data_IF_860519002068
#
_entry.id   IF_860519002068
#
_cell.length_a   1.000
_cell.length_b   1.000
_cell.length_c   1.000
_cell.angle_alpha   90.00
_cell.angle_beta   90.00
_cell.angle_gamma   90.00
#
_symmetry.space_group_name_H-M   'P 1'
#
loop_
_entity.id
_entity.type
_entity.pdbx_description
1 polymer ?
#
# COMPACT_ATOMS: atom_id res chain seq x y z
N UNK A 1 -5.01 21.14 -19.44
CA UNK A 1 -3.93 20.12 -20.30
C UNK A 1 -2.45 21.22 -20.71
N UNK A 2 -2.28 22.32 -20.92
CA UNK A 2 -1.33 22.92 -21.97
C UNK A 2 -0.19 23.59 -20.54
N UNK A 3 -0.96 23.70 -19.18
CA UNK A 3 0.27 24.30 -17.98
C UNK A 3 0.54 22.89 -17.73
N UNK A 4 -0.19 21.64 -17.72
CA UNK A 4 0.62 20.01 -17.06
C UNK A 4 1.59 19.85 -18.32
N UNK A 5 1.13 19.74 -19.28
CA UNK A 5 2.08 19.36 -20.31
C UNK A 5 3.40 19.92 -20.77
N UNK A 6 3.64 21.08 -20.37
CA UNK A 6 4.77 22.00 -20.31
C UNK A 6 5.78 21.59 -18.98
N UNK A 7 4.85 21.21 -17.84
CA UNK A 7 6.32 20.95 -16.70
C UNK A 7 5.99 19.39 -16.49
N UNK A 8 6.04 18.51 -17.40
CA UNK A 8 6.66 17.10 -17.09
C UNK A 8 7.48 16.41 -18.38
N UNK A 9 8.02 15.31 -18.03
CA UNK A 9 8.71 14.73 -19.22
C UNK A 9 7.54 13.68 -19.64
N UNK A 10 7.68 13.25 -20.90
CA UNK A 10 6.60 12.55 -21.62
C UNK A 10 5.15 12.71 -21.30
N UNK A 11 4.72 13.89 -21.68
CA UNK A 11 3.89 14.79 -21.76
C UNK A 11 2.31 13.69 -21.59
N UNK A 12 2.56 13.10 -22.91
CA UNK A 12 1.41 12.37 -23.42
C UNK A 12 1.03 10.95 -22.94
N UNK A 13 2.20 10.63 -22.08
CA UNK A 13 2.01 9.63 -21.24
C UNK A 13 0.35 10.06 -19.82
N UNK A 14 1.43 11.29 -19.18
CA UNK A 14 0.51 11.45 -17.95
C UNK A 14 -0.72 12.25 -18.64
N UNK A 15 -0.83 12.92 -19.70
CA UNK A 15 -2.05 13.31 -20.30
C UNK A 15 -3.08 12.22 -20.55
N UNK A 16 -2.55 11.01 -21.26
CA UNK A 16 -3.36 9.81 -21.30
C UNK A 16 -3.61 9.07 -19.99
N UNK A 17 -2.87 9.37 -19.11
CA UNK A 17 -3.45 8.73 -17.66
C UNK A 17 -4.85 9.63 -17.62
N UNK A 18 -4.10 10.90 -17.69
CA UNK A 18 -5.36 12.11 -17.14
C UNK A 18 -6.87 11.88 -17.69
N UNK A 19 -6.70 11.91 -19.25
CA UNK A 19 -7.53 11.07 -20.18
C UNK A 19 -8.44 9.74 -19.45
N UNK A 20 -7.41 9.21 -19.11
CA UNK A 20 -8.09 7.18 -18.61
C UNK A 20 -8.90 7.89 -17.16
N UNK A 21 -8.85 8.16 -16.28
CA UNK A 21 -9.53 9.00 -15.08
C UNK A 21 -10.32 9.69 -15.27
N UNK A 22 -10.55 10.66 -16.10
CA UNK A 22 -11.79 11.43 -16.33
C UNK A 22 -13.15 10.71 -17.23
N UNK A 23 -12.66 9.55 -18.54
CA UNK A 23 -13.00 8.41 -19.32
C UNK A 23 -14.03 7.83 -17.93
N UNK A 24 -13.10 7.12 -17.14
CA UNK A 24 -13.53 6.23 -15.96
C UNK A 24 -14.18 6.65 -15.04
N UNK A 25 -14.38 7.37 -14.69
CA UNK A 25 -15.04 8.58 -13.77
C UNK A 25 -16.70 8.89 -14.54
N UNK A 26 -16.57 9.21 -16.10
CA UNK A 26 -17.67 9.88 -16.21
C UNK A 26 -18.30 8.01 -16.82
N UNK A 27 -17.79 7.33 -16.93
CA UNK A 27 -18.48 6.10 -17.21
C UNK A 27 -18.97 5.38 -15.76
N UNK A 28 -18.36 5.25 -14.71
CA UNK A 28 -19.14 5.35 -13.48
C UNK A 28 -20.21 6.37 -12.81
N UNK A 29 -20.20 7.15 -13.25
CA UNK A 29 -21.40 8.33 -13.05
C UNK A 29 -22.06 8.43 -13.84
N UNK A 30 -22.26 7.66 -15.19
CA UNK A 30 -23.52 7.45 -15.74
C UNK A 30 -23.94 6.11 -15.55
N UNK A 31 -23.36 5.09 -14.87
CA UNK A 31 -23.68 4.12 -14.30
C UNK A 31 -24.50 3.85 -12.75
N UNK A 32 -24.31 4.73 -11.94
CA UNK A 32 -24.78 5.17 -11.10
C UNK A 32 -26.18 6.10 -11.03
N UNK A 33 -25.85 7.05 -12.49
CA UNK A 33 -27.47 7.41 -12.72
C UNK A 33 -28.07 6.08 -13.54
N UNK A 34 -27.79 5.68 -13.98
CA UNK A 34 -28.37 4.51 -14.88
C UNK A 34 -29.26 3.78 -13.92
N UNK A 35 -27.95 3.55 -12.88
CA UNK A 35 -28.60 2.53 -11.08
C UNK A 35 -29.96 3.34 -10.74
N UNK A 36 -29.84 4.90 -10.74
CA UNK A 36 -30.62 5.37 -9.73
C UNK A 36 -32.33 5.55 -10.26
N UNK A 37 -31.77 5.51 -11.76
CA UNK A 37 -33.04 5.75 -12.66
C UNK A 37 -33.95 4.43 -12.43
N UNK A 38 -33.14 2.84 -12.87
CA UNK A 38 -33.63 1.95 -12.85
C UNK A 38 -34.66 1.53 -11.44
N UNK A 39 -34.08 2.14 -9.92
CA UNK A 39 -34.37 1.10 -9.04
C UNK A 39 -35.60 2.96 -8.51
N UNK A 40 -35.41 4.34 -9.30
CA UNK A 40 -36.34 5.40 -9.28
C UNK A 40 -35.56 6.06 -7.59
N UNK A 41 -34.69 6.57 -7.72
CA UNK A 41 -33.96 6.61 -6.20
C UNK A 41 -33.64 8.01 -6.73
N UNK A 42 -33.78 9.04 -5.62
CA UNK A 42 -33.74 10.30 -6.55
C UNK A 42 -32.11 10.97 -5.07
N UNK A 43 -31.71 10.08 -4.45
CA UNK A 43 -30.54 10.10 -4.05
C UNK A 43 -29.96 8.75 -3.54
N UNK A 44 -28.39 8.36 -2.62
CA UNK A 44 -27.82 7.15 -2.50
C UNK A 44 -27.74 7.32 -1.02
N UNK A 45 -27.97 8.51 -0.14
CA UNK A 45 -27.73 8.27 0.97
C UNK A 45 -28.17 7.40 1.48
N UNK A 46 -29.39 6.81 1.54
CA UNK A 46 -29.71 5.16 2.59
C UNK A 46 -29.53 4.37 2.34
N UNK A 47 -28.90 3.81 0.71
CA UNK A 47 -28.01 2.89 0.17
C UNK A 47 -26.43 3.03 0.81
N UNK A 48 -26.43 3.72 0.94
CA UNK A 48 -24.70 4.54 1.38
C UNK A 48 -24.56 4.21 3.05
N UNK A 49 -25.65 4.17 3.14
CA UNK A 49 -25.63 4.52 4.87
C UNK A 49 -26.06 2.59 5.41
N UNK A 50 -26.69 1.84 4.49
CA UNK A 50 -26.90 0.49 4.94
C UNK A 50 -25.71 -0.09 4.49
N UNK A 51 -24.45 0.10 3.07
CA UNK A 51 -23.80 -0.61 2.78
C UNK A 51 -22.78 -0.51 3.57
N UNK A 52 -22.35 0.91 4.58
CA UNK A 52 -21.45 1.55 5.03
C UNK A 52 -21.59 0.43 6.47
N UNK A 53 -22.57 0.79 6.91
CA UNK A 53 -23.13 -0.04 8.18
C UNK A 53 -22.93 -1.46 8.27
N UNK A 54 -23.23 -2.34 7.43
CA UNK A 54 -23.34 -3.30 6.89
C UNK A 54 -21.17 -3.84 7.18
N UNK A 55 -20.52 -2.95 6.95
CA UNK A 55 -19.56 -2.98 6.58
C UNK A 55 -18.26 -2.39 7.74
N UNK A 56 -19.22 -1.74 8.56
CA UNK A 56 -18.65 -1.14 9.57
C UNK A 56 -19.20 -2.36 10.85
N UNK A 57 -19.86 -3.00 10.78
CA UNK A 57 -20.64 -4.32 11.47
C UNK A 57 -19.36 -5.26 11.00
N UNK A 58 -19.56 -6.01 10.22
CA UNK A 58 -18.35 -6.77 9.96
C UNK A 58 -17.07 -6.91 10.20
N UNK A 59 -16.96 -5.52 10.26
CA UNK A 59 -15.18 -5.42 10.57
C UNK A 59 -15.63 -5.13 12.56
N UNK A 60 -16.45 -4.54 13.16
CA UNK A 60 -16.29 -4.47 14.49
C UNK A 60 -16.26 -6.15 14.92
N UNK A 61 -17.08 -6.86 14.53
CA UNK A 61 -17.21 -7.79 14.66
C UNK A 61 -15.93 -8.93 14.59
N UNK A 62 -15.16 -8.75 13.41
CA UNK A 62 -14.29 -9.38 13.26
C UNK A 62 -12.90 -8.78 14.80
N UNK A 63 -12.66 -7.58 14.84
CA UNK A 63 -12.43 -7.04 16.06
C UNK A 63 -12.80 -7.41 17.22
N UNK A 64 -14.16 -8.10 17.47
CA UNK A 64 -14.35 -8.38 18.86
C UNK A 64 -13.77 -9.39 19.32
N UNK A 65 -13.22 -10.23 17.88
CA UNK A 65 -12.49 -11.88 17.82
C UNK A 65 -11.09 -11.59 18.08
N UNK A 66 -10.67 -10.53 18.42
CA UNK A 66 -9.25 -10.81 19.02
C UNK A 66 -9.39 -10.42 20.09
N UNK A 67 -8.16 -11.02 20.74
CA UNK A 67 -8.45 -10.95 22.34
C UNK A 67 -7.73 -8.85 22.42
N UNK A 68 -8.37 -8.84 23.47
CA UNK A 68 -8.18 -7.09 24.16
C UNK A 68 -6.95 -7.26 24.30
N UNK A 69 -5.57 -6.35 24.35
CA UNK A 69 -4.88 -6.15 24.73
C UNK A 69 -3.54 -5.03 24.47
N UNK A 70 -2.39 -5.09 24.17
CA UNK A 70 -1.55 -4.46 24.22
C UNK A 70 -0.01 -4.99 23.33
N UNK A 71 -0.14 -5.26 21.41
CA UNK A 71 0.51 -5.69 20.86
C UNK A 71 1.91 -4.66 20.56
N UNK A 72 2.98 -5.02 20.66
CA UNK A 72 4.28 -4.08 19.86
C UNK A 72 5.22 -5.02 19.09
N UNK A 73 5.59 -4.18 18.28
CA UNK A 73 6.63 -5.08 17.69
C UNK A 73 7.58 -3.65 17.08
N UNK A 74 9.04 -3.67 16.73
CA UNK A 74 9.92 -2.87 15.97
C UNK A 74 10.08 -3.38 14.68
N UNK A 75 10.65 -2.74 13.70
CA UNK A 75 11.35 -2.99 12.43
C UNK A 75 12.53 -1.98 12.24
N UNK A 76 13.55 -2.78 12.00
CA UNK A 76 14.64 -1.66 11.65
C UNK A 76 14.97 -1.51 9.96
N UNK A 77 14.93 -0.28 9.49
CA UNK A 77 14.82 -0.20 8.48
C UNK A 77 15.78 1.03 7.97
N UNK A 78 16.87 0.82 6.85
CA UNK A 78 17.47 1.69 6.24
C UNK A 78 17.34 2.68 5.70
N UNK A 79 16.02 2.72 5.16
CA UNK A 79 16.22 3.83 4.17
C UNK A 79 16.79 4.07 2.91
N UNK A 80 17.76 5.09 3.13
CA UNK A 80 18.73 6.12 2.26
C UNK A 80 19.85 6.11 3.61
N UNK A 81 20.03 5.25 4.72
CA UNK A 81 20.70 5.46 5.85
C UNK A 81 21.11 4.31 6.55
N UNK A 82 21.99 4.82 7.84
CA UNK A 82 21.85 3.38 8.87
C UNK A 82 20.36 3.36 9.12
N UNK A 83 20.40 1.81 9.65
CA UNK A 83 19.06 1.19 10.10
C UNK A 83 18.30 2.01 11.37
N UNK A 84 17.13 2.11 11.29
CA UNK A 84 16.81 3.37 12.28
C UNK A 84 15.14 2.45 12.77
N UNK A 85 15.17 1.81 14.07
CA UNK A 85 13.80 1.39 14.46
C UNK A 85 12.53 2.46 14.38
N UNK A 86 11.40 1.82 13.64
CA UNK A 86 10.48 1.91 13.60
C UNK A 86 9.20 1.14 14.61
N UNK A 87 9.39 1.64 15.85
CA UNK A 87 8.33 0.74 16.75
C UNK A 87 6.81 1.41 16.65
N UNK A 88 6.21 0.66 17.29
CA UNK A 88 4.27 0.53 17.05
C UNK A 88 3.60 -0.28 18.43
N UNK A 89 2.55 0.72 18.73
CA UNK A 89 2.21 -0.50 19.57
C UNK A 89 0.36 -0.45 19.16
N UNK A 90 -0.28 -1.05 19.24
CA UNK A 90 -1.91 -1.38 18.60
C UNK A 90 -2.37 -2.24 19.98
N UNK A 91 -3.25 -1.18 20.75
CA UNK A 91 -3.85 -1.07 21.71
C UNK A 91 -5.32 -1.96 21.30
N UNK A 92 -5.89 -2.99 21.69
CA UNK A 92 -7.19 -3.52 21.20
C UNK A 92 -7.93 -3.98 22.10
N UNK A 93 -9.06 -2.94 22.28
CA UNK A 93 -9.85 -2.70 23.22
C UNK A 93 -11.57 -2.59 23.12
N UNK A 94 -11.94 -4.06 23.32
CA UNK A 94 -13.98 -4.26 22.82
C UNK A 94 -13.56 -4.50 21.53
N UNK A 95 -14.30 -3.25 20.79
CA UNK A 95 -14.58 -3.47 18.72
C UNK A 95 -13.73 -2.49 18.52
N UNK A 96 -12.74 -1.84 18.80
CA UNK A 96 -12.04 -0.38 18.59
C UNK A 96 -10.42 -1.25 18.29
N UNK A 97 -9.27 -0.85 17.58
CA UNK A 97 -8.59 -0.46 17.54
C UNK A 97 -7.38 0.52 17.36
N UNK A 98 -6.27 0.78 18.57
CA UNK A 98 -6.31 2.34 18.05
C UNK A 98 -3.90 1.33 17.40
N UNK A 99 -3.92 2.02 16.68
CA UNK A 99 -2.44 2.06 16.41
C UNK A 99 -1.67 3.50 16.31
N UNK A 100 -0.13 2.98 16.84
CA UNK A 100 0.37 4.17 17.86
C UNK A 100 1.89 4.18 17.10
N UNK A 101 2.44 4.81 16.50
CA UNK A 101 3.74 5.03 15.73
C UNK A 101 4.45 5.73 16.55
N UNK A 102 4.19 6.01 17.98
CA UNK A 102 5.31 6.61 18.82
C UNK A 102 6.87 5.95 18.88
N UNK A 103 7.50 7.02 18.58
CA UNK A 103 9.00 5.99 18.57
C UNK A 103 9.85 6.63 16.80
N UNK A 104 8.69 7.02 16.38
CA UNK A 104 8.98 6.64 14.33
C UNK A 104 10.14 7.78 14.76
N UNK A 105 11.25 7.20 13.83
CA UNK A 105 12.28 8.23 13.73
C UNK A 105 11.83 9.97 12.60
N UNK A 106 12.48 11.14 13.38
CA UNK A 106 12.21 12.15 12.70
C UNK A 106 12.23 12.36 11.18
N UNK A 107 11.66 13.13 10.84
CA UNK A 107 11.28 13.37 9.36
C UNK A 107 12.89 13.96 9.12
N UNK A 108 13.56 13.16 7.40
CA UNK A 108 14.33 13.86 6.96
C UNK A 108 14.65 14.67 6.30
N UNK A 109 15.62 15.38 6.26
CA UNK A 109 15.71 16.87 5.11
C UNK A 109 16.13 16.32 3.91
N UNK A 110 16.57 14.99 3.47
CA UNK A 110 17.22 14.89 2.64
C UNK A 110 16.18 13.24 2.01
N UNK A 111 16.50 12.62 1.01
CA UNK A 111 16.59 11.01 0.15
C UNK A 111 14.84 11.26 -0.16
N UNK A 112 13.63 12.14 -0.02
CA UNK A 112 12.52 12.31 -0.13
C UNK A 112 11.77 10.67 0.46
N UNK A 113 12.34 10.31 1.59
CA UNK A 113 11.70 9.07 2.00
C UNK A 113 10.73 8.98 3.21
N UNK A 114 10.33 10.46 3.54
CA UNK A 114 8.83 10.73 4.17
C UNK A 114 7.88 10.31 3.61
N UNK A 115 7.21 10.13 4.93
CA UNK A 115 5.45 10.35 4.58
C UNK A 115 4.62 11.34 5.37
N UNK A 116 3.71 11.40 4.50
CA UNK A 116 1.94 11.74 5.18
C UNK A 116 1.38 11.14 6.34
N UNK A 117 0.74 11.78 7.18
CA UNK A 117 0.09 10.87 8.09
C UNK A 117 -1.45 10.24 7.64
N UNK A 118 -1.84 11.06 6.13
CA UNK A 118 -2.71 10.15 5.41
C UNK A 118 -2.14 9.17 4.70
N UNK A 119 -0.86 9.01 4.17
CA UNK A 119 -0.50 7.43 3.70
C UNK A 119 -0.09 6.48 4.59
N UNK A 120 0.11 6.69 5.43
CA UNK A 120 0.47 5.85 7.14
C UNK A 120 -0.43 5.33 7.31
N UNK A 121 -2.01 6.53 7.67
CA UNK A 121 -3.37 5.82 8.05
C UNK A 121 -3.58 4.82 6.66
N UNK A 122 -3.52 5.07 5.30
CA UNK A 122 -3.85 4.35 4.81
C UNK A 122 -3.35 2.98 4.44
N UNK A 123 -1.88 2.69 4.69
CA UNK A 123 -1.30 1.38 4.86
C UNK A 123 -1.71 0.78 5.79
N UNK A 124 -2.13 1.78 7.21
CA UNK A 124 -2.37 0.76 8.57
C UNK A 124 -3.24 0.23 8.16
N UNK A 125 -4.60 0.86 7.98
CA UNK A 125 -6.23 0.77 7.75
C UNK A 125 -6.38 -0.52 6.38
N UNK A 126 -5.57 -0.33 5.33
CA UNK A 126 -5.37 -1.07 4.37
C UNK A 126 -4.90 -2.71 4.84
N UNK A 127 -3.69 -2.95 5.63
CA UNK A 127 -3.25 -3.61 6.54
C UNK A 127 -3.97 -4.87 7.49
N UNK A 128 -5.11 -3.64 8.34
CA UNK A 128 -5.84 -4.73 9.03
C UNK A 128 -7.45 -4.81 8.56
N UNK A 129 -7.77 -4.20 7.42
CA UNK A 129 -8.50 -4.80 6.37
C UNK A 129 -8.28 -6.10 5.61
N UNK A 130 -7.75 -6.34 5.23
CA UNK A 130 -6.47 -7.64 4.73
C UNK A 130 -6.62 -8.34 5.33
N UNK A 131 -6.85 -8.42 6.78
CA UNK A 131 -5.90 -9.24 8.04
C UNK A 131 -7.36 -9.91 8.41
N UNK A 132 -8.31 -9.08 8.56
CA UNK A 132 -9.74 -9.24 9.87
C UNK A 132 -10.98 -9.43 8.41
N UNK A 133 -11.01 -9.03 7.50
CA UNK A 133 -12.10 -9.19 6.69
C UNK A 133 -12.44 -8.99 5.50
N UNK A 134 -11.24 -10.07 4.70
CA UNK A 134 -10.67 -10.25 3.57
C UNK A 134 -11.87 -9.70 2.51
N UNK A 135 -12.95 -10.30 2.49
CA UNK A 135 -13.89 -10.91 1.73
C UNK A 135 -14.97 -9.92 1.45
N UNK A 136 -15.34 -9.04 2.92
CA UNK A 136 -16.42 -7.30 2.69
C UNK A 136 -15.57 -6.43 1.90
N UNK A 137 -16.30 -6.03 0.99
CA UNK A 137 -15.87 -4.76 0.45
C UNK A 137 -15.94 -3.59 1.14
N UNK A 138 -14.74 -3.22 0.29
CA UNK A 138 -13.77 -2.11 1.37
C UNK A 138 -14.73 -0.83 1.12
N UNK A 139 -15.05 0.21 2.46
CA UNK A 139 -15.81 1.47 2.20
C UNK A 139 -15.41 2.07 3.82
N UNK A 140 -15.58 3.02 3.67
CA UNK A 140 -15.50 3.93 5.24
C UNK A 140 -16.29 3.41 5.96
N UNK A 141 -16.79 2.47 6.19
CA UNK A 141 -17.26 1.97 7.72
C UNK A 141 -16.22 0.77 7.77
N UNK A 142 -15.70 0.53 7.08
CA UNK A 142 -14.42 -0.33 7.34
C UNK A 142 -13.13 0.06 8.56
N UNK A 143 -13.37 1.18 8.31
CA UNK A 143 -12.53 2.01 9.32
C UNK A 143 -13.01 2.97 10.33
N UNK A 144 -14.16 3.07 10.76
CA UNK A 144 -14.49 3.93 11.77
C UNK A 144 -13.92 3.39 13.14
N UNK A 145 -13.34 2.62 13.44
CA UNK A 145 -12.80 1.74 15.02
C UNK A 145 -11.56 1.82 14.56
N UNK A 146 -10.88 2.27 13.53
CA UNK A 146 -9.44 2.90 13.99
C UNK A 146 -8.39 3.57 13.92
N UNK A 147 -8.59 4.00 15.23
CA UNK A 147 -7.48 5.39 15.22
C UNK A 147 -6.09 4.76 15.08
N UNK A 148 -5.23 6.01 14.04
CA UNK A 148 -3.99 6.15 13.81
C UNK A 148 -2.98 7.51 13.81
N UNK A 149 -2.10 7.06 15.00
CA UNK A 149 -1.63 8.16 15.33
C UNK A 149 -0.03 7.81 14.83
N UNK A 150 1.04 9.35 14.74
CA UNK A 150 2.57 9.11 14.80
C UNK A 150 2.56 10.46 15.02
N UNK A 151 3.84 10.62 15.96
CA UNK A 151 4.35 12.06 15.83
C UNK A 151 4.74 12.98 15.20
N UNK A 152 4.20 14.08 15.23
CA UNK A 152 4.31 15.15 14.33
C UNK A 152 5.63 15.63 14.04
N UNK A 153 6.56 15.47 12.62
CA UNK A 153 7.69 16.05 12.29
C UNK A 153 8.01 14.30 12.23
N UNK A 154 7.69 13.50 12.20
CA UNK A 154 8.35 11.66 12.21
C UNK A 154 8.58 11.70 10.91
N UNK A 155 8.85 10.31 10.60
CA UNK A 155 9.03 10.23 9.26
C UNK A 155 7.62 9.23 8.46
N UNK A 156 6.95 9.31 9.28
CA UNK A 156 4.98 8.70 9.22
C UNK A 156 4.27 9.65 9.12
N UNK A 157 4.51 10.85 9.97
CA UNK A 157 3.72 12.34 9.89
C UNK A 157 4.56 13.56 9.45
N UNK A 158 4.99 13.63 8.17
CA UNK A 158 5.51 14.61 8.40
C UNK A 158 4.83 16.08 7.98
N UNK A 159 5.08 17.38 7.88
CA UNK A 159 5.02 18.54 7.45
C UNK A 159 5.15 19.07 6.40
N UNK A 160 4.85 19.24 5.39
CA UNK A 160 5.02 20.52 4.52
C UNK A 160 6.22 21.48 4.88
N UNK A 161 7.18 21.53 4.03
CA UNK A 161 7.61 21.10 2.79
C UNK A 161 8.59 19.93 2.76
N UNK A 162 8.96 19.02 3.60
CA UNK A 162 9.45 18.23 3.49
C UNK A 162 8.81 17.24 2.41
N UNK A 163 10.25 16.57 1.93
CA UNK A 163 9.91 16.11 0.28
C UNK A 163 9.02 14.32 0.95
N UNK A 164 8.37 13.80 -0.09
CA UNK A 164 7.90 12.35 0.11
C UNK A 164 7.34 11.62 -1.17
N UNK A 165 8.78 11.71 -2.18
CA UNK A 165 8.49 11.13 -3.63
C UNK A 165 8.48 9.56 -3.06
N UNK A 166 9.70 9.22 -2.59
CA UNK A 166 10.06 7.59 -2.09
C UNK A 166 9.68 7.52 -0.93
N UNK A 167 8.22 8.04 -0.16
CA UNK A 167 7.26 7.72 0.73
C UNK A 167 6.90 5.96 0.79
N UNK A 168 6.99 5.64 0.05
CA UNK A 168 6.50 3.97 0.42
C UNK A 168 8.09 2.67 0.46
N UNK A 169 9.28 3.74 0.62
CA UNK A 169 10.45 3.14 1.26
C UNK A 169 10.48 3.36 2.82
N UNK A 170 9.38 3.84 3.35
CA UNK A 170 9.14 3.83 4.96
C UNK A 170 7.83 3.47 5.27
N UNK A 171 6.81 3.75 4.71
CA UNK A 171 5.51 3.34 4.91
C UNK A 171 4.92 1.80 4.22
N UNK A 172 5.81 1.51 3.54
CA UNK A 172 5.64 -0.10 3.48
C UNK A 172 6.26 -0.90 4.61
N UNK A 173 7.10 -0.11 5.60
CA UNK A 173 7.65 -1.13 6.58
C UNK A 173 6.14 -1.35 7.64
N UNK A 174 5.44 -0.22 7.49
CA UNK A 174 3.90 -0.47 8.50
C UNK A 174 3.23 -1.85 8.48
N UNK A 175 2.62 -2.09 7.24
CA UNK A 175 1.86 -3.31 7.05
C UNK A 175 2.64 -5.13 7.39
N UNK A 176 3.95 -4.61 7.85
CA UNK A 176 4.88 -5.97 8.35
C UNK A 176 4.62 -5.47 9.57
N UNK A 177 4.78 -4.81 10.14
CA UNK A 177 5.20 -4.40 11.35
C UNK A 177 3.60 -4.63 12.04
N UNK A 178 2.77 -4.18 11.66
CA UNK A 178 1.45 -4.84 12.08
C UNK A 178 1.37 -5.76 12.12
N UNK A 179 1.11 -6.74 10.56
CA UNK A 179 1.27 -7.90 11.14
C UNK A 179 2.21 -9.22 12.03
N UNK A 180 3.50 -8.80 12.14
CA UNK A 180 4.17 -9.10 13.48
C UNK A 180 3.69 -9.02 14.70
N UNK A 181 3.27 -7.69 15.04
CA UNK A 181 2.53 -7.48 16.46
C UNK A 181 1.48 -8.17 16.50
N UNK A 182 0.58 -8.59 15.70
CA UNK A 182 -0.58 -9.13 15.83
C UNK A 182 -0.12 -10.35 15.99
N UNK A 183 0.73 -11.38 15.70
CA UNK A 183 1.06 -12.41 15.39
C UNK A 183 1.00 -13.34 16.53
N UNK A 184 0.90 -12.92 17.78
CA UNK A 184 0.35 -13.32 18.99
C UNK A 184 -1.00 -13.56 19.33
N UNK A 185 -1.87 -12.51 18.73
CA UNK A 185 -3.38 -12.12 19.13
C UNK A 185 -3.99 -12.55 18.15
N UNK A 186 -3.74 -13.06 16.57
CA UNK A 186 -4.38 -13.86 16.02
C UNK A 186 -3.57 -14.49 14.79
N UNK A 187 -2.45 -15.43 15.21
CA UNK A 187 -1.66 -16.50 14.44
C UNK A 187 -1.84 -16.43 13.12
N UNK A 188 -3.42 -16.91 12.91
CA UNK A 188 -4.29 -17.70 12.00
C UNK A 188 -4.39 -16.84 10.58
N UNK A 189 -4.03 -15.23 11.16
CA UNK A 189 -4.85 -14.22 9.96
C UNK A 189 -3.40 -13.18 9.62
N UNK A 190 -2.57 -14.05 10.31
CA UNK A 190 -1.14 -12.79 9.91
C UNK A 190 -0.20 -13.57 8.71
N UNK A 191 1.04 -13.34 8.34
CA UNK A 191 1.87 -13.66 7.30
C UNK A 191 3.30 -13.27 8.01
N UNK A 192 4.26 -13.73 7.59
CA UNK A 192 5.44 -12.92 8.28
C UNK A 192 5.55 -12.44 7.41
N UNK A 193 7.58 -11.56 7.18
CA UNK A 193 7.85 -10.31 6.27
C UNK A 193 7.49 -10.89 5.00
N UNK A 194 7.24 -9.78 4.20
CA UNK A 194 6.82 -10.01 2.55
C UNK A 194 7.46 -8.45 2.02
N UNK A 195 8.92 -9.72 1.46
CA UNK A 195 9.74 -8.54 0.41
C UNK A 195 9.05 -7.76 -0.49
N UNK A 196 9.70 -6.77 -0.39
CA UNK A 196 8.66 -5.35 -0.93
C UNK A 196 9.17 -5.29 -2.61
N UNK A 197 8.54 -4.55 -3.30
CA UNK A 197 8.70 -4.46 -4.49
C UNK A 197 9.43 -3.42 -4.99
N UNK A 198 10.62 -3.42 -5.92
CA UNK A 198 11.28 -2.89 -6.35
C UNK A 198 11.15 -2.46 -7.96
N UNK A 199 11.36 -1.14 -7.94
CA UNK A 199 11.42 -0.74 -9.52
C UNK A 199 12.80 -0.15 -9.75
N UNK A 200 13.08 -0.65 -11.13
CA UNK A 200 14.29 -0.19 -11.68
C UNK A 200 13.65 1.22 -12.44
N UNK A 201 14.11 2.53 -12.23
CA UNK A 201 13.54 3.48 -13.08
C UNK A 201 14.91 3.88 -14.02
N UNK A 202 14.41 3.44 -15.38
CA UNK A 202 14.73 4.03 -16.60
C UNK A 202 14.48 5.06 -17.34
N UNK A 203 15.84 6.29 -17.00
CA UNK A 203 15.08 7.42 -17.69
C UNK A 203 16.10 7.74 -19.22
N UNK A 204 16.23 8.62 -19.96
CA UNK A 204 16.91 9.51 -20.74
C UNK A 204 16.72 9.96 -21.88
N UNK A 205 17.61 10.19 -22.82
CA UNK A 205 17.58 9.68 -24.65
C UNK A 205 17.90 9.13 -25.57
N UNK A 206 16.91 8.71 -26.04
CA UNK A 206 17.39 7.51 -27.45
C UNK A 206 17.96 8.47 -28.10
N UNK A 207 19.21 7.67 -29.48
CA UNK A 207 19.68 8.53 -30.19
C UNK A 207 19.36 9.17 -31.03
N UNK A 208 17.67 9.09 -31.04
CA UNK A 208 17.33 10.32 -31.97
C UNK A 208 16.67 11.27 -31.29
N UNK A 209 17.13 11.63 -30.07
CA UNK A 209 17.03 12.82 -29.14
C UNK A 209 15.48 12.96 -28.49
N UNK A 210 14.61 11.59 -28.38
CA UNK A 210 13.43 11.31 -27.90
C UNK A 210 13.83 10.60 -26.30
N UNK A 211 12.99 11.50 -25.33
CA UNK A 211 13.03 11.30 -24.16
C UNK A 211 12.07 9.85 -24.12
N UNK A 212 12.92 8.89 -23.21
CA UNK A 212 12.20 7.78 -22.15
C UNK A 212 12.09 7.50 -20.96
N UNK A 213 10.82 7.30 -20.15
CA UNK A 213 10.94 6.97 -18.68
C UNK A 213 10.35 6.15 -18.83
N UNK A 214 10.97 4.90 -17.96
CA UNK A 214 9.93 3.95 -17.83
C UNK A 214 10.36 3.05 -16.34
N UNK A 215 9.37 2.40 -15.59
CA UNK A 215 9.59 1.90 -14.96
C UNK A 215 9.65 -0.02 -14.75
N UNK A 216 10.41 -0.35 -14.23
CA UNK A 216 10.73 -2.30 -14.89
C UNK A 216 10.45 -2.33 -12.87
N UNK A 217 9.04 -2.95 -12.95
CA UNK A 217 8.81 -3.32 -11.84
C UNK A 217 8.94 -4.69 -11.28
N UNK A 218 9.37 -5.02 -10.28
CA UNK A 218 9.64 -6.60 -9.58
C UNK A 218 9.54 -7.02 -8.36
N UNK A 219 8.19 -7.87 -8.27
CA UNK A 219 7.88 -8.51 -6.66
C UNK A 219 8.97 -8.78 -5.76
N UNK A 220 8.87 -9.25 -4.61
CA UNK A 220 9.61 -9.57 -3.63
C UNK A 220 9.39 -11.14 -3.47
N UNK A 221 9.43 -12.07 -2.19
CA UNK A 221 8.86 -13.17 -1.76
C UNK A 221 7.59 -12.96 -0.80
N UNK A 222 6.62 -13.28 -0.78
CA UNK A 222 5.15 -13.30 0.11
C UNK A 222 6.18 -14.19 1.25
N UNK A 223 5.81 -13.33 2.34
CA UNK A 223 5.87 -13.70 3.71
C UNK A 223 5.08 -15.25 3.88
N UNK A 224 5.29 -16.49 4.71
CA UNK A 224 4.61 -17.77 4.84
C UNK A 224 3.78 -17.41 5.68
N UNK A 225 2.67 -18.13 5.84
CA UNK A 225 1.70 -18.45 7.29
C UNK A 225 1.69 -19.68 7.45
N UNK A 226 0.59 -19.34 8.78
CA UNK A 226 0.59 -20.49 9.43
C UNK A 226 0.10 -22.30 8.56
N UNK A 227 -0.35 -21.28 7.54
CA UNK A 227 -1.21 -22.57 6.47
C UNK A 227 -0.36 -22.91 5.18
N UNK A 228 0.94 -22.24 4.66
CA UNK A 228 1.33 -22.58 3.29
C UNK A 228 2.67 -21.53 3.47
N UNK A 229 3.43 -22.50 2.72
CA UNK A 229 4.45 -21.16 1.99
C UNK A 229 4.05 -20.07 1.14
N UNK A 230 5.01 -18.91 1.16
CA UNK A 230 4.97 -17.78 0.44
C UNK A 230 5.05 -17.79 -0.82
N UNK A 231 4.10 -17.03 -1.71
CA UNK A 231 4.34 -16.63 -3.11
C UNK A 231 5.48 -15.75 -3.50
N UNK A 232 6.25 -16.34 -4.54
CA UNK A 232 7.56 -15.27 -5.13
C UNK A 232 6.87 -14.72 -5.76
N UNK A 233 7.67 -13.22 -6.18
CA UNK A 233 7.57 -12.07 -7.35
C UNK A 233 6.63 -11.81 -6.61
N UNK A 234 5.69 -11.51 -5.60
CA UNK A 234 4.15 -10.73 -5.16
C UNK A 234 4.41 -9.50 -4.55
N UNK A 235 4.12 -8.64 -5.39
CA UNK A 235 4.01 -7.04 -5.69
C UNK A 235 2.94 -6.52 -3.76
N UNK A 236 3.90 -7.07 -2.85
CA UNK A 236 3.01 -6.82 -1.84
C UNK A 236 3.62 -5.35 -1.00
N UNK A 237 3.12 -4.14 -0.44
CA UNK A 237 1.63 -4.09 -0.10
C UNK A 237 0.61 -3.11 -1.16
N UNK A 238 1.78 -3.31 -2.85
CA UNK A 238 0.18 -2.77 -3.40
C UNK A 238 -0.17 -4.23 -4.34
N UNK A 239 -0.94 -3.02 -5.13
CA UNK A 239 -2.20 -3.89 -6.18
C UNK A 239 -1.47 -4.27 -7.63
N UNK A 240 -0.36 -3.61 -8.03
CA UNK A 240 0.54 -3.51 -9.16
C UNK A 240 1.02 -5.04 -9.70
N UNK A 241 1.26 -4.95 -11.05
CA UNK A 241 1.39 -6.03 -11.61
C UNK A 241 3.23 -6.11 -11.97
N UNK A 242 4.07 -7.00 -12.06
CA UNK A 242 4.84 -7.07 -12.71
C UNK A 242 5.36 -6.80 -13.92
N UNK A 243 6.14 -5.77 -14.85
CA UNK A 243 6.17 -5.24 -15.97
C UNK A 243 6.64 -6.45 -16.73
N UNK A 244 5.78 -6.22 -17.98
CA UNK A 244 6.51 -7.29 -19.08
C UNK A 244 7.53 -6.80 -19.58
N UNK A 245 8.45 -7.61 -20.02
CA UNK A 245 9.82 -7.43 -20.45
C UNK A 245 9.75 -7.00 -22.09
N UNK A 246 9.16 -7.48 -22.30
CA UNK A 246 8.76 -7.30 -23.81
C UNK A 246 8.50 -5.58 -23.84
N UNK A 247 7.39 -5.60 -22.99
CA UNK A 247 6.87 -3.76 -22.78
C UNK A 247 7.74 -3.25 -22.70
N UNK A 248 8.97 -3.39 -21.64
CA UNK A 248 9.74 -2.47 -20.97
C UNK A 248 10.98 -2.24 -22.63
N UNK A 249 11.16 -3.19 -22.76
CA UNK A 249 12.67 -3.25 -23.83
C UNK A 249 12.08 -2.49 -25.28
N UNK A 250 10.45 -2.38 -25.87
CA UNK A 250 9.50 -1.35 -26.46
C UNK A 250 9.89 0.13 -26.55
N UNK A 251 10.08 -0.02 -24.26
CA UNK A 251 9.62 1.62 -23.96
C UNK A 251 10.96 1.87 -24.17
N UNK A 252 12.40 1.28 -23.67
CA UNK A 252 13.25 2.44 -23.56
C UNK A 252 14.62 1.08 -24.02
N UNK A 253 15.92 1.65 -24.32
CA UNK A 253 16.84 1.29 -25.10
C UNK A 253 17.14 0.36 -24.17
N UNK A 254 16.46 -0.63 -23.66
CA UNK A 254 17.47 -1.39 -22.70
C UNK A 254 17.54 -2.87 -23.01
N UNK A 255 18.42 -3.80 -23.36
CA UNK A 255 17.69 -5.17 -23.33
C UNK A 255 18.20 -5.97 -22.18
N UNK A 256 17.21 -7.00 -21.27
CA UNK A 256 17.14 -7.56 -20.62
C UNK A 256 17.55 -8.90 -20.22
N UNK A 257 18.84 -9.19 -20.22
CA UNK A 257 19.70 -10.65 -20.39
C UNK A 257 18.87 -11.61 -20.27
N UNK A 258 18.83 -11.77 -18.80
CA UNK A 258 18.39 -12.65 -17.56
C UNK A 258 17.31 -11.84 -16.94
N UNK A 259 15.72 -12.88 -16.93
CA UNK A 259 14.67 -12.86 -15.54
C UNK A 259 14.36 -14.11 -14.76
N UNK A 260 14.88 -14.16 -13.97
CA UNK A 260 14.57 -15.76 -12.88
C UNK A 260 14.38 -14.92 -11.64
N UNK A 261 13.91 -16.04 -10.91
CA UNK A 261 13.91 -16.83 -9.30
C UNK A 261 14.97 -16.88 -9.33
N UNK A 262 15.36 -16.03 -8.04
CA UNK A 262 16.57 -16.23 -7.30
C UNK A 262 16.85 -17.54 -6.49
N UNK A 263 17.48 -18.68 -7.02
CA UNK A 263 17.36 -19.60 -5.91
C UNK A 263 17.79 -19.79 -4.66
N UNK A 264 17.08 -20.34 -3.74
CA UNK A 264 17.51 -20.24 -2.18
C UNK A 264 17.06 -18.57 -1.33
N UNK A 265 16.74 -17.54 -2.14
CA UNK A 265 16.30 -16.53 -1.48
C UNK A 265 15.23 -16.82 -0.57
N UNK A 266 14.47 -18.09 -0.44
CA UNK A 266 13.30 -18.02 0.32
C UNK A 266 13.73 -18.16 1.84
N UNK A 267 12.88 -17.33 2.83
CA UNK A 267 13.87 -18.00 4.19
C UNK A 267 12.85 -19.01 4.70
N UNK A 268 13.74 -19.94 5.21
CA UNK A 268 13.09 -21.13 6.06
C UNK A 268 12.63 -20.78 7.04
N UNK A 269 11.41 -21.86 7.24
CA UNK A 269 10.58 -22.38 8.21
C UNK A 269 9.68 -23.75 8.24
N UNK A 270 8.62 -23.84 9.10
CA UNK A 270 7.78 -24.86 8.49
C UNK A 270 7.32 -24.91 7.45
N UNK A 271 6.60 -23.65 6.95
CA UNK A 271 5.91 -23.19 5.60
C UNK A 271 7.35 -22.44 5.02
N UNK A 272 7.83 -21.85 3.40
CA UNK A 272 8.96 -20.57 3.45
C UNK A 272 8.69 -19.91 3.36
N UNK A 273 9.54 -18.85 3.41
CA UNK A 273 8.97 -17.35 2.30
C UNK A 273 9.20 -18.11 0.69
N UNK A 274 8.54 -16.64 -0.35
CA UNK A 274 8.36 -16.83 -1.38
C UNK A 274 9.79 -16.39 -1.86
#
# INVERSE_FOLDING_TARGET
MLLLAKNVRGSEQVLGDLHALVSANASGAQRIVEFMDEYGMEDLEALTFVVQERAEKAMRDAVQELPDGIYKNEIWASGLGPPEPFPIKITIHGDEIEVDYEGTPPERETGASNSTLSFTVAYTCYTLKCMLTPDVPSNAGCYRMFTVKAPEGSRLNTSKPRAVYLRTHTTWYCPANILYAMANAAPDLVQAFTGFPSSQLIYGRDPNGQVYDDHLFQGGGQGASSRQDGKSGLLFPTTAADTSVELAEARAPILVLIRQYVPDSGVAGRYRGG
#
